data_IF_546529655760
#
_entry.id   IF_546529655760
#
_cell.length_a   1.000
_cell.length_b   1.000
_cell.length_c   1.000
_cell.angle_alpha   90.00
_cell.angle_beta   90.00
_cell.angle_gamma   90.00
#
_symmetry.space_group_name_H-M   'P 1'
#
loop_
_entity.id
_entity.type
_entity.pdbx_description
1 polymer ?
#
# COMPACT_ATOMS: atom_id res chain seq x y z
N UNK A 1 9.36 9.23 -15.98
CA UNK A 1 9.97 8.06 -15.04
C UNK A 1 9.35 8.74 -13.26
N UNK A 2 8.12 7.60 -13.19
CA UNK A 2 7.67 7.93 -12.39
C UNK A 2 9.05 7.60 -10.72
N UNK A 3 9.22 7.95 -10.16
CA UNK A 3 9.83 8.07 -8.93
C UNK A 3 9.84 6.62 -8.34
N UNK A 4 10.89 5.98 -7.51
CA UNK A 4 10.88 4.61 -7.21
C UNK A 4 9.91 4.77 -6.03
N UNK A 5 8.56 5.39 -5.84
CA UNK A 5 7.61 5.37 -4.27
C UNK A 5 7.90 4.42 -3.62
N UNK A 6 8.09 4.33 -2.22
CA UNK A 6 7.69 3.44 -1.38
C UNK A 6 6.60 2.61 -1.50
N UNK A 7 5.51 3.43 -2.40
CA UNK A 7 3.77 2.18 -2.20
C UNK A 7 4.00 1.61 -3.44
N UNK A 8 5.46 1.88 -4.58
CA UNK A 8 5.46 1.16 -5.45
C UNK A 8 6.20 0.09 -5.27
N UNK A 9 7.09 -0.22 -4.33
CA UNK A 9 7.86 -0.80 -3.69
C UNK A 9 7.14 -1.86 -3.22
N UNK A 10 5.91 -1.69 -2.33
CA UNK A 10 4.93 -2.17 -1.72
C UNK A 10 4.16 -2.77 -2.22
N UNK A 11 3.52 -2.77 -3.99
CA UNK A 11 2.80 -2.83 -4.41
C UNK A 11 3.69 -4.23 -5.46
N UNK A 12 4.82 -3.68 -5.63
CA UNK A 12 5.97 -5.34 -6.07
C UNK A 12 5.52 -6.41 -4.56
N UNK A 13 5.76 -5.93 -3.66
CA UNK A 13 5.67 -6.96 -2.54
C UNK A 13 4.40 -8.01 -2.87
N UNK A 14 3.38 -6.92 -2.90
CA UNK A 14 2.15 -7.32 -2.86
C UNK A 14 1.61 -8.48 -3.97
N UNK A 15 2.40 -7.92 -4.96
CA UNK A 15 1.89 -8.56 -6.00
C UNK A 15 2.90 -9.89 -6.01
N UNK A 16 4.04 -10.36 -5.62
CA UNK A 16 4.43 -11.29 -5.55
C UNK A 16 3.82 -12.42 -4.29
N UNK A 17 3.12 -11.77 -3.21
CA UNK A 17 2.76 -12.61 -2.34
C UNK A 17 1.47 -12.91 -2.74
N UNK A 18 0.47 -12.22 -3.25
CA UNK A 18 -1.10 -12.60 -3.52
C UNK A 18 -1.44 -12.61 -4.71
N UNK A 19 -0.51 -12.28 -5.71
CA UNK A 19 -0.93 -12.75 -7.12
C UNK A 19 -0.88 -11.16 -7.88
N UNK A 20 -1.29 -11.07 -9.02
CA UNK A 20 -0.91 -9.54 -10.05
C UNK A 20 -2.62 -9.82 -10.24
N UNK A 21 -4.00 -10.60 -9.72
CA UNK A 21 -4.90 -9.68 -9.92
C UNK A 21 -6.17 -9.78 -8.81
N UNK A 22 -5.50 -9.96 -7.97
CA UNK A 22 -5.42 -9.04 -6.41
C UNK A 22 -4.78 -7.16 -6.55
N UNK A 23 -3.99 -6.99 -7.15
CA UNK A 23 -3.38 -6.31 -7.39
C UNK A 23 -4.60 -5.41 -8.51
N UNK A 24 -5.22 -5.67 -9.10
CA UNK A 24 -5.69 -4.98 -10.49
C UNK A 24 -7.42 -4.92 -9.76
N UNK A 25 -7.69 -5.55 -8.58
CA UNK A 25 -8.87 -5.43 -8.01
C UNK A 25 -8.76 -4.25 -7.35
N UNK A 26 -7.43 -4.44 -6.27
CA UNK A 26 -7.51 -3.47 -4.92
C UNK A 26 -6.90 -2.38 -5.07
N UNK A 27 -5.29 -2.32 -5.04
CA UNK A 27 -4.00 -2.00 -5.22
C UNK A 27 -3.72 -0.63 -6.44
N UNK A 28 -4.80 -1.20 -7.36
CA UNK A 28 -4.74 -0.01 -8.40
C UNK A 28 -5.52 1.07 -8.15
N UNK A 29 -6.77 0.83 -7.45
CA UNK A 29 -7.33 1.67 -7.19
C UNK A 29 -7.37 2.29 -5.75
N UNK A 30 -5.92 2.31 -5.33
CA UNK A 30 -5.60 3.18 -4.08
C UNK A 30 -4.97 4.62 -4.43
N UNK A 31 -5.43 5.73 -4.01
CA UNK A 31 -4.38 6.97 -4.19
C UNK A 31 -3.50 6.63 -2.69
N UNK A 32 -2.20 7.00 -3.04
CA UNK A 32 -1.31 6.47 -2.40
C UNK A 32 -0.62 8.40 -2.10
N UNK A 33 -0.38 8.61 -0.68
CA UNK A 33 0.03 9.93 -0.61
C UNK A 33 1.50 9.15 0.32
N UNK A 34 2.59 9.55 0.30
CA UNK A 34 3.88 9.61 0.81
C UNK A 34 4.18 11.15 1.78
N UNK A 35 4.49 10.93 2.82
CA UNK A 35 4.90 11.92 3.75
C UNK A 35 5.93 11.59 4.35
N UNK A 36 7.13 12.33 3.50
CA UNK A 36 8.58 11.46 3.41
C UNK A 36 8.54 12.45 5.11
N UNK A 37 8.54 13.51 5.79
CA UNK A 37 8.95 14.27 7.19
C UNK A 37 8.33 13.35 7.84
N UNK A 38 7.01 12.86 8.02
CA UNK A 38 6.41 11.78 8.86
C UNK A 38 6.68 10.19 8.75
N UNK A 39 7.42 10.04 7.54
CA UNK A 39 7.79 8.74 7.11
C UNK A 39 6.46 7.69 7.36
N UNK A 40 5.45 8.52 6.64
CA UNK A 40 3.68 8.12 6.46
C UNK A 40 3.42 7.55 4.59
N UNK A 41 3.08 6.73 5.05
CA UNK A 41 2.31 6.09 4.09
C UNK A 41 0.46 6.32 4.14
N UNK A 42 -0.30 7.28 3.33
CA UNK A 42 -1.55 7.11 3.33
C UNK A 42 -2.11 6.55 2.22
N UNK A 43 -3.04 5.58 2.41
CA UNK A 43 -3.75 4.88 1.41
C UNK A 43 -4.96 5.32 1.36
N UNK A 44 -5.47 6.30 0.39
CA UNK A 44 -6.95 6.66 0.00
C UNK A 44 -7.65 5.36 -0.84
N UNK A 45 -9.00 5.39 -0.14
CA UNK A 45 -9.68 4.37 -1.65
C UNK A 45 -11.25 5.19 -1.73
N UNK A 46 -11.53 5.20 -3.22
CA UNK A 46 -12.81 5.34 -3.36
C UNK A 46 -13.92 5.42 -2.83
N UNK A 47 -13.92 4.06 -1.71
CA UNK A 47 -15.51 4.21 -0.98
C UNK A 47 -15.04 3.16 0.35
N UNK A 48 -15.85 3.64 1.32
CA UNK A 48 -15.55 3.15 2.74
C UNK A 48 -15.18 1.82 2.74
N UNK A 49 -16.36 0.84 2.48
CA UNK A 49 -16.12 -0.51 1.84
C UNK A 49 -14.78 -1.15 1.62
N UNK A 50 -13.97 -0.12 0.32
CA UNK A 50 -12.76 -0.68 0.41
C UNK A 50 -11.77 -0.63 0.85
N UNK A 51 -11.82 0.47 1.24
CA UNK A 51 -10.86 1.01 2.61
C UNK A 51 -10.76 -0.23 3.60
N UNK A 52 -12.46 -0.41 4.28
CA UNK A 52 -12.13 -1.12 5.71
C UNK A 52 -11.39 -2.69 4.86
N UNK A 53 -11.89 -3.16 3.31
CA UNK A 53 -11.88 -4.27 3.32
C UNK A 53 -10.02 -4.54 3.68
N UNK A 54 -9.25 -3.10 2.18
CA UNK A 54 -8.21 -3.34 2.38
C UNK A 54 -7.60 -3.35 3.94
N UNK A 55 -7.94 -2.41 5.06
CA UNK A 55 -7.29 -2.63 6.16
C UNK A 55 -7.68 -4.14 7.07
N UNK A 56 -8.90 -4.32 6.40
CA UNK A 56 -9.09 -6.06 7.21
C UNK A 56 -8.27 -7.06 6.99
N UNK A 57 -7.84 -6.85 5.63
CA UNK A 57 -7.12 -8.10 4.55
C UNK A 57 -5.72 -7.98 4.50
N UNK A 58 -5.20 -6.67 4.20
CA UNK A 58 -4.09 -6.53 3.39
C UNK A 58 -3.41 -5.62 4.48
N UNK A 59 -3.87 -5.12 5.79
CA UNK A 59 -2.67 -4.12 6.69
C UNK A 59 -1.78 -4.94 7.37
N UNK A 60 -1.84 -6.25 7.89
CA UNK A 60 -0.67 -6.71 7.97
C UNK A 60 0.44 -6.92 7.21
N UNK A 61 0.42 -7.03 5.57
CA UNK A 61 1.07 -7.88 5.03
C UNK A 61 1.60 -6.23 4.64
N UNK A 62 0.44 -5.08 4.37
CA UNK A 62 0.55 -3.88 4.10
C UNK A 62 2.30 -3.50 4.54
N UNK A 63 1.47 -3.26 6.12
CA UNK A 63 2.71 -3.04 7.28
C UNK A 63 4.19 -3.43 7.23
N UNK A 64 4.22 -5.26 6.72
CA UNK A 64 5.14 -5.80 6.52
C UNK A 64 6.10 -5.33 6.00
N UNK A 65 5.45 -4.85 4.62
CA UNK A 65 6.47 -4.77 3.62
C UNK A 65 7.18 -3.21 3.74
N UNK A 66 6.06 -2.38 3.98
CA UNK A 66 6.27 -0.94 4.62
C UNK A 66 7.44 -0.65 5.21
N UNK A 67 7.91 -1.68 6.48
CA UNK A 67 8.58 -1.79 7.32
C UNK A 67 10.03 -2.20 6.90
N UNK A 68 10.23 -3.00 5.72
CA UNK A 68 11.25 -3.50 4.87
C UNK A 68 11.59 -2.13 4.54
N UNK A 69 10.64 -1.00 4.01
CA UNK A 69 10.88 0.24 3.01
C UNK A 69 11.26 1.41 3.95
N UNK A 70 11.18 1.22 5.26
CA UNK A 70 11.71 2.45 6.07
C UNK A 70 10.58 3.43 6.64
N UNK A 71 9.41 2.92 6.47
CA UNK A 71 7.95 3.58 6.99
C UNK A 71 7.71 3.07 8.24
N UNK A 72 7.95 3.96 9.45
CA UNK A 72 7.29 3.76 11.13
C UNK A 72 5.69 4.39 11.08
N UNK A 73 5.58 3.59 12.02
CA UNK A 73 4.15 3.62 12.55
C UNK A 73 3.91 5.19 12.48
N UNK A 74 2.64 5.60 12.46
CA UNK A 74 1.94 6.65 12.54
C UNK A 74 0.60 6.37 13.37
#
# INVERSE_FOLDING_TARGET
MESNTTWMQIRKGLINELGADIEKVWFTKAVAKECKETSTLKLTMSTRFMADWMRNNYSQLIQRLASGCGIKRG
#
